data_IF_675238235744
#
_entry.id   IF_675238235744
#
_cell.length_a   1.000
_cell.length_b   1.000
_cell.length_c   1.000
_cell.angle_alpha   90.00
_cell.angle_beta   90.00
_cell.angle_gamma   90.00
#
_symmetry.space_group_name_H-M   'P 1'
#
loop_
_entity.id
_entity.type
_entity.pdbx_description
1 polymer ?
#
# COMPACT_ATOMS: atom_id res chain seq x y z
N UNK A 1 5.78 -1.09 36.06
CA UNK A 1 4.36 -0.48 35.04
C UNK A 1 4.30 -0.90 33.84
N UNK A 2 3.65 -1.54 32.91
CA UNK A 2 3.05 -1.64 32.07
C UNK A 2 2.81 -0.25 31.58
N UNK A 3 3.61 0.60 30.25
CA UNK A 3 3.07 1.68 30.34
C UNK A 3 2.07 1.29 28.87
N UNK A 4 2.15 0.53 28.35
CA UNK A 4 1.29 0.15 27.14
C UNK A 4 0.58 -1.22 27.20
N UNK A 5 -1.00 -1.26 26.71
CA UNK A 5 -1.70 -2.46 26.48
C UNK A 5 -1.06 -3.42 25.35
N UNK A 6 -0.93 -2.70 24.58
CA UNK A 6 -1.10 -3.46 22.99
C UNK A 6 0.67 -2.42 22.54
N UNK A 7 1.66 -3.44 22.15
CA UNK A 7 2.43 -2.80 21.21
C UNK A 7 2.68 -3.51 19.43
N UNK A 8 2.62 -2.74 18.99
CA UNK A 8 3.09 -2.92 17.47
C UNK A 8 4.30 -2.61 16.98
N UNK A 9 4.47 -3.48 16.18
CA UNK A 9 6.03 -3.39 15.67
C UNK A 9 6.15 -3.34 14.34
N UNK A 10 6.55 -1.99 13.79
CA UNK A 10 6.04 -2.10 12.04
C UNK A 10 4.71 -1.04 11.88
N UNK A 11 5.62 0.21 11.27
CA UNK A 11 4.52 1.82 11.33
C UNK A 11 4.12 1.53 9.42
N UNK A 12 4.04 0.23 8.60
CA UNK A 12 3.69 0.09 7.78
C UNK A 12 2.30 -0.12 7.24
N UNK A 13 1.41 -0.58 6.70
CA UNK A 13 -0.19 -0.50 5.83
C UNK A 13 -1.04 -1.01 7.29
N UNK A 14 -0.20 -2.37 7.35
CA UNK A 14 -1.09 -3.80 8.53
C UNK A 14 -0.59 -3.17 9.85
N UNK A 15 0.63 -3.04 10.56
CA UNK A 15 0.80 -2.26 11.15
C UNK A 15 -0.02 -0.62 11.86
N UNK A 16 -0.34 -0.20 11.03
CA UNK A 16 -1.17 1.28 10.57
C UNK A 16 -2.75 0.75 10.96
N UNK A 17 -3.30 -0.26 9.79
CA UNK A 17 -4.37 -0.74 10.06
C UNK A 17 -4.46 -1.35 11.70
N UNK A 18 -3.65 -2.29 12.06
CA UNK A 18 -4.00 -2.65 13.36
C UNK A 18 -4.28 -1.62 14.51
N UNK A 19 -3.20 -0.44 14.72
CA UNK A 19 -3.33 0.38 15.32
C UNK A 19 -4.98 1.15 15.55
N UNK A 20 -5.11 1.70 13.74
CA UNK A 20 -6.52 2.42 13.71
C UNK A 20 -7.84 1.73 14.43
N UNK A 21 -7.64 0.12 14.32
CA UNK A 21 -8.46 -0.09 14.47
C UNK A 21 -8.98 -0.56 15.98
N UNK A 22 -7.74 -1.23 16.66
CA UNK A 22 -7.61 -1.15 17.92
C UNK A 22 -7.74 0.48 18.69
N UNK A 23 -7.69 1.16 18.19
CA UNK A 23 -8.00 2.40 18.57
C UNK A 23 -9.42 2.92 18.10
N UNK A 24 -9.40 2.85 17.15
CA UNK A 24 -11.31 2.93 17.00
C UNK A 24 -12.38 2.37 17.85
N UNK A 25 -12.23 1.05 18.24
CA UNK A 25 -13.10 -0.13 18.59
C UNK A 25 -12.95 -0.33 20.61
N UNK A 26 -11.61 0.34 20.41
CA UNK A 26 -11.12 0.42 22.33
C UNK A 26 -12.14 1.55 23.11
N UNK A 27 -12.31 2.78 22.13
CA UNK A 27 -12.71 3.80 22.89
C UNK A 27 -12.17 4.31 23.73
N UNK A 28 -10.73 4.42 23.42
CA UNK A 28 -9.37 5.22 24.17
C UNK A 28 -9.65 4.09 25.70
N UNK A 29 -9.95 3.09 25.61
CA UNK A 29 -9.37 2.24 27.10
C UNK A 29 -8.01 1.32 27.13
N UNK A 30 -7.74 1.38 25.33
CA UNK A 30 -6.38 0.47 25.31
C UNK A 30 -5.15 1.62 25.21
N UNK A 31 -4.09 1.58 25.32
CA UNK A 31 -2.83 2.39 25.49
C UNK A 31 -2.33 1.53 24.41
N UNK A 32 -2.43 2.16 23.12
CA UNK A 32 -1.42 1.21 22.42
C UNK A 32 -0.30 2.45 22.01
N UNK A 33 1.45 1.44 22.06
CA UNK A 33 2.32 1.95 21.52
C UNK A 33 2.66 1.59 20.16
N UNK A 34 3.03 2.06 19.04
CA UNK A 34 3.60 2.13 17.63
C UNK A 34 4.97 2.24 17.79
N UNK A 35 6.05 0.91 17.31
CA UNK A 35 7.46 1.15 17.18
C UNK A 35 7.79 1.17 15.72
N UNK A 36 8.24 1.61 14.82
CA UNK A 36 9.14 1.88 13.82
C UNK A 36 10.56 1.97 13.87
N UNK A 37 11.27 1.28 13.14
CA UNK A 37 12.29 1.55 12.90
C UNK A 37 13.03 2.45 12.12
N UNK A 38 12.63 2.79 11.05
CA UNK A 38 13.20 4.09 10.20
C UNK A 38 11.93 5.49 10.74
N UNK A 39 12.08 6.40 9.47
CA UNK A 39 11.52 7.31 10.30
C UNK A 39 10.26 7.83 9.39
N UNK A 40 9.36 9.20 10.46
CA UNK A 40 8.64 9.80 9.96
C UNK A 40 8.58 10.18 8.59
N UNK A 41 7.16 9.76 8.33
CA UNK A 41 6.91 9.97 6.66
C UNK A 41 7.73 11.26 6.18
N UNK A 42 7.88 12.66 6.35
CA UNK A 42 8.48 13.31 6.04
C UNK A 42 10.08 13.81 5.93
N UNK A 43 10.57 12.96 6.71
CA UNK A 43 11.77 12.68 6.87
C UNK A 43 12.56 11.69 5.78
N UNK A 44 11.68 10.70 5.26
CA UNK A 44 12.38 9.83 4.43
C UNK A 44 12.37 9.91 2.81
N UNK A 45 13.76 10.66 3.15
CA UNK A 45 14.41 10.69 2.06
C UNK A 45 15.36 10.01 1.33
N UNK A 46 14.98 9.32 0.01
CA UNK A 46 16.22 8.07 -0.71
C UNK A 46 17.49 9.38 -1.10
N UNK A 47 18.60 8.69 -1.34
CA UNK A 47 19.69 9.55 -1.59
C UNK A 47 20.01 9.24 -3.17
N UNK A 48 19.58 8.26 -3.60
CA UNK A 48 19.39 7.67 -4.87
C UNK A 48 18.34 8.72 -5.72
N UNK A 49 17.32 8.99 -5.21
CA UNK A 49 15.99 9.82 -5.72
C UNK A 49 16.76 11.40 -5.96
N UNK A 50 17.85 11.92 -4.76
CA UNK A 50 17.94 13.35 -4.61
C UNK A 50 19.01 13.54 -5.57
N UNK A 51 20.06 12.74 -5.97
CA UNK A 51 20.88 12.47 -6.94
C UNK A 51 20.51 12.20 -8.40
N UNK A 52 19.06 11.65 -8.32
CA UNK A 52 18.92 11.11 -10.01
C UNK A 52 18.02 12.33 -10.59
N UNK A 53 17.88 13.17 -10.14
CA UNK A 53 17.19 14.48 -10.91
C UNK A 53 18.08 15.09 -11.78
N UNK A 54 18.90 15.13 -12.27
CA UNK A 54 20.13 14.95 -13.10
C UNK A 54 20.35 14.02 -14.22
N UNK A 55 19.55 13.78 -15.33
CA UNK A 55 19.57 12.67 -16.52
C UNK A 55 20.95 12.54 -16.92
N UNK A 56 22.11 13.27 -16.33
CA UNK A 56 23.72 12.83 -16.45
C UNK A 56 24.06 11.79 -15.17
N UNK A 57 23.27 11.71 -14.31
CA UNK A 57 23.79 11.07 -13.16
C UNK A 57 22.84 9.74 -12.57
N UNK A 58 21.33 10.01 -13.19
CA UNK A 58 20.82 9.19 -13.14
C UNK A 58 21.02 7.65 -13.61
N UNK A 59 22.32 7.10 -14.47
CA UNK A 59 22.90 6.23 -14.81
C UNK A 59 24.18 5.68 -14.38
N UNK A 60 24.65 6.91 -13.45
CA UNK A 60 26.06 6.67 -12.46
C UNK A 60 25.38 6.29 -10.93
N UNK A 61 24.26 6.89 -10.88
CA UNK A 61 23.70 6.97 -9.22
C UNK A 61 23.76 5.27 -8.60
N UNK A 62 23.92 5.34 -7.79
CA UNK A 62 24.08 3.75 -7.07
C UNK A 62 23.33 3.61 -6.23
N UNK A 63 22.36 2.38 -5.56
CA UNK A 63 22.12 2.80 -4.16
C UNK A 63 23.08 2.57 -2.94
N UNK A 64 22.59 3.42 -1.98
CA UNK A 64 23.55 3.70 -0.99
C UNK A 64 23.72 2.66 0.25
N UNK A 65 22.76 2.06 -0.03
CA UNK A 65 22.22 0.73 1.08
C UNK A 65 21.94 1.11 2.48
N UNK A 66 21.43 2.66 2.73
CA UNK A 66 20.98 3.59 3.93
C UNK A 66 20.74 2.33 5.01
N UNK A 67 20.97 2.29 6.06
CA UNK A 67 20.39 1.56 7.12
C UNK A 67 19.53 2.51 8.55
N UNK A 68 18.53 2.23 8.83
CA UNK A 68 17.40 1.58 7.94
C UNK A 68 17.47 2.35 6.62
N UNK A 69 16.74 1.34 5.39
CA UNK A 69 16.51 2.23 4.30
C UNK A 69 15.50 3.15 4.11
N UNK A 70 15.59 4.10 3.35
CA UNK A 70 14.27 4.98 3.89
C UNK A 70 13.01 4.75 2.94
N UNK A 71 13.41 3.92 1.73
CA UNK A 71 12.64 3.26 1.37
C UNK A 71 11.75 2.11 1.93
N UNK A 72 12.39 1.51 2.59
CA UNK A 72 11.48 0.13 2.99
C UNK A 72 11.10 0.24 4.11
N UNK A 73 11.90 1.42 5.16
CA UNK A 73 11.71 1.22 6.24
C UNK A 73 11.06 2.99 6.23
N UNK A 74 10.38 3.29 7.62
CA UNK A 74 9.87 4.43 8.13
C UNK A 74 8.18 4.15 8.27
N UNK A 75 7.68 5.28 8.34
CA UNK A 75 5.92 5.16 8.63
C UNK A 75 5.69 4.76 7.23
N UNK A 76 4.27 4.23 6.80
CA UNK A 76 3.71 3.83 5.80
C UNK A 76 4.37 2.84 5.26
N UNK A 77 5.95 2.58 5.51
CA UNK A 77 6.38 1.31 5.30
C UNK A 77 7.37 1.40 3.53
N UNK A 78 6.95 0.23 2.95
CA UNK A 78 7.18 0.19 1.98
C UNK A 78 6.39 1.05 0.73
N UNK A 79 4.89 1.09 1.01
CA UNK A 79 3.93 1.21 0.46
C UNK A 79 4.31 3.24 0.01
N UNK A 80 4.72 3.73 1.35
CA UNK A 80 4.53 5.52 1.44
C UNK A 80 5.55 5.98 0.23
N UNK A 81 6.82 5.08 -0.39
CA UNK A 81 7.01 6.08 -1.36
C UNK A 81 7.51 5.12 -2.80
N UNK A 82 6.14 4.56 -3.13
CA UNK A 82 5.89 3.54 -4.34
C UNK A 82 4.64 4.58 -4.83
N UNK A 83 4.17 3.89 -6.06
CA UNK A 83 3.27 4.54 -6.90
C UNK A 83 1.99 4.50 -6.39
N UNK A 84 1.62 3.97 -4.80
CA UNK A 84 0.35 4.07 -4.21
C UNK A 84 -0.66 3.51 -4.88
N UNK A 85 -0.06 2.06 -6.21
CA UNK A 85 -1.64 1.95 -6.67
C UNK A 85 -1.70 0.15 -5.67
N UNK A 86 -3.44 0.40 -5.74
CA UNK A 86 -3.98 -0.43 -4.71
C UNK A 86 -4.50 -1.64 -5.84
N UNK A 87 -4.95 -2.60 -6.24
CA UNK A 87 -5.32 -3.88 -6.55
C UNK A 87 -6.88 -3.97 -5.38
N UNK A 88 -8.07 -3.57 -6.31
CA UNK A 88 -9.23 -3.94 -5.39
C UNK A 88 -9.67 -5.40 -5.92
N UNK A 89 -9.05 -6.39 -5.77
CA UNK A 89 -9.28 -8.36 -6.19
C UNK A 89 -8.60 -8.74 -4.75
N UNK A 90 -9.31 -9.77 -4.71
CA UNK A 90 -8.83 -11.09 -3.36
C UNK A 90 -7.81 -11.68 -3.75
N UNK A 91 -8.03 -12.17 -5.20
CA UNK A 91 -6.88 -13.11 -5.28
C UNK A 91 -5.71 -12.16 -5.95
N UNK A 92 -5.26 -10.90 -6.06
CA UNK A 92 -4.17 -10.12 -6.24
C UNK A 92 -3.34 -9.86 -4.69
N UNK A 93 -2.22 -10.02 -5.17
CA UNK A 93 -0.90 -9.58 -3.79
C UNK A 93 -0.61 -10.66 -2.66
N UNK A 94 -1.85 -11.62 -2.92
CA UNK A 94 -1.62 -13.13 -1.78
C UNK A 94 -3.05 -13.73 -2.24
N UNK A 95 -3.68 -14.66 -0.94
CA UNK A 95 -4.72 -15.12 -1.98
C UNK A 95 -6.04 -14.83 -0.96
N UNK A 96 -5.83 -14.06 -0.78
CA UNK A 96 -7.01 -13.52 0.55
C UNK A 96 -8.26 -14.28 0.97
N UNK A 97 -9.07 -14.53 -0.53
CA UNK A 97 -10.03 -15.77 -0.32
C UNK A 97 -9.92 -16.30 -0.40
N UNK A 98 -9.14 -17.26 -0.48
CA UNK A 98 -8.65 -18.78 -0.05
C UNK A 98 -8.84 -18.60 1.96
N UNK A 99 -7.48 -17.37 2.00
CA UNK A 99 -7.88 -17.43 3.52
C UNK A 99 -8.92 -17.06 4.17
N UNK A 100 -9.88 -16.35 3.38
CA UNK A 100 -11.31 -15.83 3.99
C UNK A 100 -12.39 -17.40 3.72
N UNK A 101 -12.08 -18.01 2.80
CA UNK A 101 -12.72 -18.99 2.14
C UNK A 101 -13.79 -18.85 1.66
N UNK A 102 -14.28 -17.34 1.53
CA UNK A 102 -15.19 -16.83 0.78
C UNK A 102 -15.13 -15.39 0.16
N UNK A 103 -15.37 -15.41 -1.11
CA UNK A 103 -14.98 -14.56 -1.94
C UNK A 103 -15.81 -12.77 -1.84
N UNK A 104 -17.24 -12.89 -1.50
CA UNK A 104 -17.97 -11.72 -0.91
C UNK A 104 -17.65 -11.23 -0.16
N UNK A 105 -16.98 -11.92 1.09
CA UNK A 105 -16.47 -11.49 2.52
C UNK A 105 -14.60 -10.75 2.00
N UNK A 106 -14.19 -11.48 1.22
CA UNK A 106 -12.64 -10.93 0.84
C UNK A 106 -12.82 -9.93 0.46
N UNK A 107 -14.33 -9.69 -0.77
CA UNK A 107 -14.07 -8.67 -1.40
C UNK A 107 -14.74 -6.88 -0.49
N UNK A 108 -15.74 -7.76 0.40
CA UNK A 108 -15.91 -6.04 1.64
C UNK A 108 -14.73 -5.80 2.05
N UNK A 109 -13.85 -6.52 2.42
CA UNK A 109 -12.55 -6.22 3.31
C UNK A 109 -11.97 -5.30 2.43
N UNK A 110 -11.36 -5.77 1.26
CA UNK A 110 -11.24 -5.03 -0.02
C UNK A 110 -11.66 -3.76 -0.38
N UNK A 111 -12.44 -3.45 0.44
CA UNK A 111 -13.70 -2.31 0.12
C UNK A 111 -13.61 -1.67 0.84
N UNK A 112 -14.07 -1.84 2.01
CA UNK A 112 -14.01 -1.10 3.45
C UNK A 112 -11.88 -0.56 3.67
N UNK A 113 -10.85 -1.67 3.43
CA UNK A 113 -9.56 -1.20 3.34
C UNK A 113 -9.19 0.26 2.84
N UNK A 114 -10.04 0.29 0.95
CA UNK A 114 -9.66 1.42 0.17
C UNK A 114 -10.71 2.48 0.77
N UNK A 115 -12.20 2.29 0.93
CA UNK A 115 -12.93 3.08 2.39
C UNK A 115 -11.70 3.86 3.22
N UNK A 116 -11.12 3.35 3.67
CA UNK A 116 -10.02 4.00 5.16
C UNK A 116 -8.75 4.74 4.03
N UNK A 117 -8.40 4.00 2.91
CA UNK A 117 -7.27 5.07 2.59
C UNK A 117 -8.10 6.20 1.89
N UNK A 118 -9.32 6.13 1.37
CA UNK A 118 -10.20 7.11 0.97
C UNK A 118 -10.39 8.31 2.06
N UNK A 119 -10.53 7.61 3.20
CA UNK A 119 -11.37 8.71 4.26
C UNK A 119 -9.99 9.47 4.36
N UNK A 120 -8.57 9.20 4.68
CA UNK A 120 -7.36 9.74 4.88
C UNK A 120 -6.67 10.40 3.31
N UNK A 121 -7.37 10.33 2.16
CA UNK A 121 -7.23 11.38 1.26
C UNK A 121 -6.18 11.24 0.23
N UNK A 122 -6.86 9.51 -0.32
CA UNK A 122 -6.19 9.24 -1.59
C UNK A 122 -7.46 9.15 -2.24
N UNK A 123 -7.01 9.70 -3.38
CA UNK A 123 -7.97 10.32 -4.59
C UNK A 123 -8.68 9.42 -4.83
N UNK A 124 -9.95 10.24 -4.76
CA UNK A 124 -11.51 9.64 -5.43
C UNK A 124 -11.70 9.13 -6.43
N UNK A 125 -11.36 9.82 -7.18
CA UNK A 125 -11.55 10.20 -9.39
C UNK A 125 -10.55 9.51 -9.67
N UNK A 126 -9.84 8.70 -8.87
CA UNK A 126 -8.62 7.55 -9.48
C UNK A 126 -8.67 6.37 -9.20
N UNK A 127 -9.90 5.82 -9.24
CA UNK A 127 -10.17 4.55 -9.42
C UNK A 127 -10.55 4.39 -10.94
N UNK A 128 -9.61 3.46 -11.23
CA UNK A 128 -10.09 2.74 -12.33
C UNK A 128 -10.19 1.48 -12.50
N UNK A 129 -11.15 1.32 -13.40
CA UNK A 129 -12.02 -0.15 -13.57
C UNK A 129 -12.43 -0.35 -14.71
N UNK A 130 -12.00 -2.32 -15.37
CA UNK A 130 -11.43 -2.30 -16.60
C UNK A 130 -12.83 -2.20 -17.45
N UNK A 131 -12.84 -1.84 -18.20
CA UNK A 131 -13.81 -1.68 -19.36
C UNK A 131 -14.05 -3.53 -19.75
N UNK A 132 -15.59 -4.07 -19.09
CA UNK A 132 -15.59 -4.54 -19.79
C UNK A 132 -15.61 -5.58 -21.42
N UNK A 133 -16.10 -5.16 -22.30
CA UNK A 133 -16.27 -5.37 -24.08
C UNK A 133 -14.71 -5.35 -24.19
N UNK A 134 -13.89 -4.39 -23.66
CA UNK A 134 -12.29 -4.33 -24.08
C UNK A 134 -11.68 -5.30 -23.22
N UNK A 135 -12.06 -5.66 -21.79
CA UNK A 135 -11.41 -7.12 -21.69
C UNK A 135 -11.35 -8.27 -22.06
N UNK A 136 -12.97 -8.73 -22.75
CA UNK A 136 -13.00 -9.75 -23.33
C UNK A 136 -11.99 -10.17 -24.40
N UNK A 137 -11.72 -9.13 -25.23
CA UNK A 137 -10.89 -9.07 -26.71
C UNK A 137 -9.05 -9.22 -25.99
N UNK A 138 -8.60 -8.46 -24.89
CA UNK A 138 -7.38 -8.65 -24.38
C UNK A 138 -7.34 -9.97 -23.33
N UNK A 139 -8.44 -10.15 -22.95
CA UNK A 139 -8.32 -11.73 -22.42
C UNK A 139 -7.96 -12.84 -23.58
N UNK A 140 -8.67 -12.39 -24.74
CA UNK A 140 -8.39 -13.32 -25.80
C UNK A 140 -6.89 -13.56 -26.50
N UNK A 141 -6.73 -12.16 -26.56
CA UNK A 141 -5.30 -12.07 -27.27
C UNK A 141 -4.39 -12.31 -26.23
N UNK A 142 -4.56 -12.32 -24.69
CA UNK A 142 -3.52 -12.57 -23.52
C UNK A 142 -3.41 -14.94 -23.64
N UNK A 143 -4.40 -15.15 -24.09
CA UNK A 143 -4.70 -16.32 -23.94
C UNK A 143 -4.27 -16.82 -24.98
N UNK A 144 -4.19 -16.43 -26.14
CA UNK A 144 -3.17 -16.58 -27.44
C UNK A 144 -1.96 -16.72 -27.32
N UNK A 145 -1.30 -15.67 -26.62
CA UNK A 145 0.45 -15.86 -26.38
C UNK A 145 -0.10 -16.60 -25.08
N UNK A 146 -0.51 -17.63 -24.54
CA UNK A 146 -0.09 -18.30 -23.20
C UNK A 146 -0.37 -17.70 -22.33
N UNK A 147 -0.74 -16.49 -21.76
CA UNK A 147 -0.56 -15.23 -21.03
C UNK A 147 -2.09 -15.44 -20.39
N UNK A 148 -2.58 -15.48 -18.71
CA UNK A 148 -3.84 -14.79 -18.50
C UNK A 148 -3.83 -13.37 -17.74
N UNK A 149 -4.27 -12.64 -18.24
CA UNK A 149 -5.25 -11.31 -17.89
C UNK A 149 -5.47 -11.64 -16.77
N UNK A 150 -6.24 -10.41 -15.59
CA UNK A 150 -6.47 -10.57 -14.36
C UNK A 150 -7.48 -9.05 -14.66
N UNK A 151 -8.20 -8.67 -14.66
CA UNK A 151 -8.78 -7.49 -15.23
C UNK A 151 -9.19 -7.33 -13.37
N UNK A 152 -8.72 -6.37 -13.09
CA UNK A 152 -9.24 -5.72 -11.66
C UNK A 152 -9.65 -4.22 -11.74
N UNK A 153 -10.44 -3.82 -10.66
CA UNK A 153 -10.25 -2.33 -10.21
C UNK A 153 -8.78 -1.90 -9.65
N UNK A 154 -8.65 -0.88 -10.24
CA UNK A 154 -7.23 -0.31 -9.23
C UNK A 154 -7.34 1.01 -8.95
N UNK A 155 -6.89 1.55 -7.29
CA UNK A 155 -7.20 2.77 -7.30
C UNK A 155 -5.55 3.08 -7.12
N UNK A 156 -5.52 4.42 -7.68
CA UNK A 156 -4.05 5.10 -8.31
C UNK A 156 -3.98 6.23 -7.38
N UNK A 157 -3.15 6.09 -5.78
CA UNK A 157 -2.91 7.47 -5.38
C UNK A 157 -1.94 8.33 -6.01
N UNK A 158 -0.42 7.74 -6.48
CA UNK A 158 -0.02 8.57 -7.41
C UNK A 158 1.58 8.54 -6.00
N UNK A 159 2.67 8.91 -7.06
CA UNK A 159 3.96 8.89 -6.01
C UNK A 159 4.08 9.78 -5.00
N UNK A 160 3.57 11.20 -5.26
CA UNK A 160 3.42 12.26 -4.71
C UNK A 160 2.18 12.73 -3.54
N UNK A 161 1.30 11.46 -3.40
CA UNK A 161 0.26 11.76 -2.88
C UNK A 161 0.33 10.44 -1.35
N UNK A 162 1.10 9.55 -1.86
CA UNK A 162 1.17 8.34 -1.11
C UNK A 162 1.79 8.84 0.48
N UNK A 163 2.71 9.84 0.03
CA UNK A 163 3.27 10.10 2.09
C UNK A 163 2.28 10.66 2.51
N UNK A 164 1.19 11.83 2.19
CA UNK A 164 -0.22 12.45 2.51
C UNK A 164 -1.13 11.61 2.92
N UNK A 165 -1.07 10.62 2.69
CA UNK A 165 -2.04 9.30 2.97
C UNK A 165 -1.97 8.65 3.83
#
# INVERSE_FOLDING_TARGET
>A
MRDYDVAIVGGGPAGLFAAYELALHSNGRLKIALFEKGHRVEYRRCPLQILSRSRRFQRLAKCTQCRPCHIMCGIGGAGALSSGTINLRPDIGGDLDKLVGDWDLAMKMIEYVDSIFVKFGAPKDRLYVPDPEKTVELERLAAKAGAKLIPAAQRHIGTDNTPKV
#
